data_IF_763877548796
#
_entry.id   IF_763877548796
#
_cell.length_a   1.000
_cell.length_b   1.000
_cell.length_c   1.000
_cell.angle_alpha   90.00
_cell.angle_beta   90.00
_cell.angle_gamma   90.00
#
_symmetry.space_group_name_H-M   'P 1'
#
loop_
_entity.id
_entity.type
_entity.pdbx_description
1 polymer ?
#
# COMPACT_ATOMS: atom_id res chain seq x y z
N UNK A 1 25.70 -3.33 -13.47
CA UNK A 1 25.37 -2.75 -12.27
C UNK A 1 24.11 -1.84 -12.69
N UNK A 2 23.49 -2.24 -11.45
CA UNK A 2 22.13 -2.02 -11.25
C UNK A 2 21.77 -0.55 -10.53
N UNK A 3 21.30 0.25 -11.02
CA UNK A 3 21.51 1.93 -9.72
C UNK A 3 20.38 1.71 -8.85
N UNK A 4 21.56 2.34 -7.89
CA UNK A 4 20.91 2.39 -5.97
C UNK A 4 20.19 3.17 -6.01
N UNK A 5 18.93 2.04 -5.41
CA UNK A 5 17.38 2.90 -5.36
C UNK A 5 16.18 2.03 -5.39
N UNK A 6 16.69 1.24 -6.10
CA UNK A 6 15.37 0.03 -6.39
C UNK A 6 15.79 -0.78 -4.97
N UNK A 7 14.82 0.00 -3.72
CA UNK A 7 14.57 -1.40 -2.79
C UNK A 7 13.99 -2.54 -3.00
N UNK A 8 14.37 -3.38 -3.63
CA UNK A 8 13.69 -4.82 -4.06
C UNK A 8 13.16 -5.31 -2.63
N UNK A 9 11.68 -4.98 -2.52
CA UNK A 9 11.01 -5.68 -1.40
C UNK A 9 10.75 -6.73 -1.70
N UNK A 10 10.74 -7.71 -0.11
CA UNK A 10 10.38 -9.50 -0.51
C UNK A 10 9.66 -9.45 -1.08
N UNK A 11 8.30 -9.00 -1.30
CA UNK A 11 6.92 -9.06 -2.20
C UNK A 11 7.56 -9.10 -3.88
N UNK A 12 8.05 -8.11 -3.92
CA UNK A 12 8.44 -8.13 -5.12
C UNK A 12 9.49 -9.14 -5.72
N UNK A 13 10.62 -9.85 -5.09
CA UNK A 13 11.20 -10.71 -5.04
C UNK A 13 10.18 -12.14 -5.71
N UNK A 14 9.18 -12.39 -4.92
CA UNK A 14 8.82 -13.67 -4.50
C UNK A 14 7.60 -13.79 -5.87
N UNK A 15 7.01 -12.12 -6.17
CA UNK A 15 6.48 -12.35 -7.79
C UNK A 15 7.12 -12.30 -8.44
N UNK A 16 8.51 -11.85 -8.71
CA UNK A 16 9.69 -12.39 -9.83
C UNK A 16 9.84 -13.35 -9.95
N UNK A 17 10.08 -14.49 -9.19
CA UNK A 17 10.15 -15.82 -9.05
C UNK A 17 8.97 -16.25 -9.95
N UNK A 18 7.80 -16.14 -9.06
CA UNK A 18 6.15 -16.52 -9.79
C UNK A 18 7.07 -16.60 -11.63
N UNK A 19 6.77 -14.87 -12.00
CA UNK A 19 6.89 -14.10 -13.36
C UNK A 19 7.94 -15.22 -14.20
N UNK A 20 8.71 -15.71 -13.59
CA UNK A 20 9.87 -16.33 -14.46
C UNK A 20 9.26 -18.04 -14.49
N UNK A 21 8.68 -18.60 -13.69
CA UNK A 21 7.88 -20.02 -13.81
C UNK A 21 6.58 -19.76 -14.90
N UNK A 22 5.82 -18.85 -14.52
CA UNK A 22 4.62 -18.45 -15.11
C UNK A 22 4.87 -18.38 -16.89
N UNK A 23 5.88 -17.77 -17.39
CA UNK A 23 6.42 -17.76 -18.77
C UNK A 23 6.92 -19.29 -19.25
N UNK A 24 7.07 -20.39 -18.10
CA UNK A 24 7.10 -21.58 -18.78
C UNK A 24 6.03 -22.56 -18.48
N UNK A 25 4.68 -21.99 -17.93
CA UNK A 25 3.93 -22.41 -17.44
C UNK A 25 2.34 -22.59 -18.14
N UNK A 26 1.69 -24.07 -18.74
CA UNK A 26 0.23 -23.93 -19.46
C UNK A 26 -0.54 -23.76 -18.27
N UNK A 27 -1.28 -22.96 -18.69
CA UNK A 27 -2.65 -22.73 -17.81
C UNK A 27 -4.00 -22.25 -18.56
N UNK A 28 -5.08 -22.87 -18.23
CA UNK A 28 -6.11 -23.00 -18.88
C UNK A 28 -7.41 -22.30 -17.95
N UNK A 29 -7.23 -22.50 -16.77
CA UNK A 29 -8.32 -21.91 -15.85
C UNK A 29 -8.03 -21.65 -14.40
N UNK A 30 -8.23 -20.32 -13.65
CA UNK A 30 -8.32 -19.95 -12.34
C UNK A 30 -7.61 -20.98 -11.80
N UNK A 31 -8.01 -22.20 -11.55
CA UNK A 31 -7.06 -23.34 -10.59
C UNK A 31 -5.43 -23.93 -11.20
N UNK A 32 -5.14 -23.58 -12.40
CA UNK A 32 -3.95 -23.76 -13.07
C UNK A 32 -2.99 -22.59 -12.81
N UNK A 33 -3.70 -20.74 -12.63
CA UNK A 33 -2.93 -20.13 -12.88
C UNK A 33 -2.73 -20.13 -11.13
N UNK A 34 -3.58 -20.09 -10.07
CA UNK A 34 -3.70 -20.35 -8.62
C UNK A 34 -2.21 -21.68 -8.24
N UNK A 35 -2.09 -22.56 -8.88
CA UNK A 35 -1.54 -23.81 -8.84
C UNK A 35 -0.11 -23.57 -9.44
N UNK A 36 0.24 -22.46 -10.14
CA UNK A 36 1.58 -22.05 -10.40
C UNK A 36 2.00 -21.00 -9.47
N UNK A 37 1.21 -20.32 -9.19
CA UNK A 37 1.73 -19.38 -7.58
C UNK A 37 2.11 -19.92 -6.98
N UNK A 38 1.34 -21.09 -6.17
CA UNK A 38 1.59 -21.81 -5.14
C UNK A 38 2.79 -22.69 -5.66
N UNK A 39 3.11 -23.54 -6.82
CA UNK A 39 4.04 -24.07 -7.04
C UNK A 39 5.59 -22.73 -7.42
N UNK A 40 5.64 -21.92 -7.74
CA UNK A 40 6.42 -21.21 -7.47
C UNK A 40 7.36 -20.83 -6.51
N UNK A 41 6.61 -21.08 -5.27
CA UNK A 41 7.55 -21.01 -3.83
C UNK A 41 8.20 -22.35 -3.29
N UNK A 42 9.17 -22.54 -2.94
CA UNK A 42 9.39 -23.32 -2.28
C UNK A 42 9.14 -24.02 -0.67
N UNK A 43 9.43 -22.38 -0.35
CA UNK A 43 9.12 -22.21 1.15
C UNK A 43 7.73 -21.83 1.53
N UNK A 44 6.50 -21.78 0.44
CA UNK A 44 5.17 -21.00 0.66
C UNK A 44 4.99 -19.75 1.01
N UNK A 45 5.94 -19.16 0.58
CA UNK A 45 5.60 -17.66 0.62
C UNK A 45 4.91 -17.12 -0.63
N UNK A 46 4.51 -17.44 -1.71
CA UNK A 46 3.53 -17.43 -2.58
C UNK A 46 2.45 -18.36 -2.18
N UNK A 47 1.44 -17.05 -1.83
CA UNK A 47 0.09 -18.31 -1.61
C UNK A 47 -1.18 -17.16 -2.89
N UNK A 48 -1.52 -18.27 -3.10
CA UNK A 48 -2.99 -18.04 -4.55
C UNK A 48 -4.34 -17.52 -3.03
N UNK A 49 -4.54 -16.08 -3.77
CA UNK A 49 -6.45 -16.08 -3.42
C UNK A 49 -6.81 -15.90 -4.24
N UNK A 50 -8.36 -16.50 -4.46
CA UNK A 50 -8.99 -16.06 -5.78
C UNK A 50 -9.83 -14.97 -5.36
N UNK A 51 -10.28 -14.43 -5.64
CA UNK A 51 -11.20 -13.20 -5.66
C UNK A 51 -12.81 -13.87 -5.32
N UNK A 52 -13.34 -15.17 -5.79
CA UNK A 52 -14.26 -15.81 -5.98
C UNK A 52 -14.54 -16.75 -4.67
N UNK A 53 -13.45 -16.99 -4.04
CA UNK A 53 -13.21 -17.77 -2.97
C UNK A 53 -14.17 -17.45 -1.80
N UNK A 54 -15.51 -18.49 -1.46
CA UNK A 54 -16.14 -18.15 -0.19
C UNK A 54 -15.98 -18.08 1.25
N UNK A 55 -14.45 -19.04 1.41
CA UNK A 55 -13.95 -19.48 2.83
C UNK A 55 -13.21 -18.33 3.00
N UNK A 56 -12.29 -17.48 2.01
CA UNK A 56 -11.32 -16.57 2.18
C UNK A 56 -11.89 -15.36 1.37
N UNK A 57 -13.04 -14.10 1.54
CA UNK A 57 -13.83 -13.21 0.67
C UNK A 57 -12.36 -12.26 0.37
N UNK A 58 -12.20 -11.46 -1.37
CA UNK A 58 -11.34 -10.44 -1.43
C UNK A 58 -11.88 -9.14 -1.44
N UNK A 59 -11.85 -8.41 -0.14
CA UNK A 59 -12.48 -7.44 -0.17
C UNK A 59 -11.87 -6.26 -0.47
N UNK A 60 -11.99 -5.52 -1.17
CA UNK A 60 -11.83 -4.11 -1.49
C UNK A 60 -12.41 -3.01 -0.87
N UNK A 61 -11.48 -2.37 -0.30
CA UNK A 61 -12.46 -1.48 0.72
C UNK A 61 -11.82 0.17 0.22
N UNK A 62 -12.92 0.83 0.03
CA UNK A 62 -12.99 2.08 -0.36
C UNK A 62 -12.30 3.12 0.64
N UNK A 63 -10.87 2.79 0.66
CA UNK A 63 -9.67 3.85 1.64
C UNK A 63 -10.06 5.63 1.01
N UNK A 64 -10.00 5.49 0.11
CA UNK A 64 -10.18 7.16 -0.92
C UNK A 64 -11.14 7.61 -0.37
N UNK A 65 -12.71 7.05 -0.87
CA UNK A 65 -13.90 8.14 0.08
C UNK A 65 -13.75 8.10 1.43
N UNK A 66 -13.22 6.99 2.49
CA UNK A 66 -13.28 7.16 3.70
C UNK A 66 -12.33 7.99 4.31
N UNK A 67 -11.08 7.84 3.62
CA UNK A 67 -9.95 8.79 4.18
C UNK A 67 -10.24 10.11 4.11
N UNK A 68 -10.98 10.37 2.55
CA UNK A 68 -11.36 12.14 2.12
C UNK A 68 -12.13 12.95 3.53
N UNK A 69 -13.10 12.29 4.23
CA UNK A 69 -13.53 12.65 5.11
C UNK A 69 -12.87 13.56 6.29
N UNK A 70 -12.01 12.93 6.26
CA UNK A 70 -10.91 13.12 7.41
C UNK A 70 -9.90 13.60 7.51
N UNK A 71 -9.41 14.01 5.69
CA UNK A 71 -7.63 13.74 5.57
C UNK A 71 -8.05 15.47 4.24
N UNK A 72 -7.14 16.24 4.45
CA UNK A 72 -6.89 17.63 3.29
C UNK A 72 -5.90 17.18 2.33
N UNK A 73 -6.15 17.24 1.50
CA UNK A 73 -4.96 16.41 0.18
C UNK A 73 -3.60 17.56 0.50
N UNK A 74 -2.30 16.75 0.09
CA UNK A 74 -1.01 17.32 0.49
C UNK A 74 -1.02 17.38 -1.06
N UNK A 75 -1.01 18.91 -1.40
CA UNK A 75 -0.68 19.34 -2.80
C UNK A 75 0.57 18.99 -2.54
N UNK A 76 1.48 19.01 -4.14
CA UNK A 76 2.80 18.86 -4.75
C UNK A 76 3.79 17.67 -3.53
N UNK A 77 2.87 16.51 -3.16
CA UNK A 77 3.33 15.44 -2.76
C UNK A 77 4.97 15.17 -3.03
N UNK A 78 4.98 14.99 -4.17
CA UNK A 78 6.60 14.57 -5.08
C UNK A 78 7.41 15.40 -4.91
N UNK A 79 7.07 16.60 -4.36
CA UNK A 79 8.28 17.62 -4.29
C UNK A 79 8.88 17.79 -2.94
N UNK A 80 8.46 16.47 -2.29
CA UNK A 80 9.36 16.28 -0.81
C UNK A 80 9.43 14.93 -1.00
N UNK A 81 10.95 14.88 -0.26
CA UNK A 81 11.60 13.81 -0.58
C UNK A 81 11.78 13.47 1.18
N UNK A 82 11.45 14.09 2.21
CA UNK A 82 11.47 13.97 3.38
C UNK A 82 10.32 14.10 4.27
N UNK A 83 10.00 12.75 4.96
CA UNK A 83 8.07 13.25 5.74
C UNK A 83 8.34 12.57 7.12
N UNK A 84 8.01 13.36 8.02
CA UNK A 84 7.92 13.02 9.37
C UNK A 84 6.38 13.37 10.12
N UNK A 85 5.99 11.90 10.93
CA UNK A 85 4.95 12.33 11.63
C UNK A 85 5.12 12.44 13.14
N UNK A 86 4.45 12.18 14.12
CA UNK A 86 4.56 12.02 15.19
C UNK A 86 3.71 11.37 15.93
N UNK A 87 3.50 10.90 17.29
CA UNK A 87 2.30 10.37 18.32
C UNK A 87 2.16 11.90 18.59
N UNK A 88 2.81 12.89 18.94
CA UNK A 88 2.53 13.79 20.05
C UNK A 88 1.33 14.87 19.41
N UNK A 89 1.80 14.80 18.09
CA UNK A 89 0.90 15.71 16.80
C UNK A 89 0.07 15.09 16.27
N UNK A 90 -1.05 14.06 15.89
CA UNK A 90 -1.42 13.57 14.94
C UNK A 90 -2.04 14.69 13.83
N UNK A 91 -2.00 13.72 12.92
CA UNK A 91 -2.36 14.69 11.57
C UNK A 91 -1.62 16.12 11.47
N UNK A 92 -0.53 16.18 11.81
CA UNK A 92 0.42 17.21 11.27
C UNK A 92 1.46 15.89 10.89
N UNK A 93 1.91 16.87 9.67
CA UNK A 93 2.81 16.10 8.43
C UNK A 93 4.18 17.31 8.48
N UNK A 94 5.24 17.05 8.52
CA UNK A 94 6.47 17.83 8.40
C UNK A 94 6.80 17.13 7.82
N UNK A 95 7.43 18.24 6.28
CA UNK A 95 8.09 17.94 4.93
C UNK A 95 9.55 18.31 4.67
N UNK A 96 10.14 18.08 3.96
CA UNK A 96 11.44 18.62 3.46
C UNK A 96 11.68 17.98 1.92
N UNK A 97 11.87 19.01 0.98
CA UNK A 97 12.26 19.19 0.15
C UNK A 97 13.63 18.22 -0.41
N UNK A 98 14.53 18.36 0.27
CA UNK A 98 16.00 17.86 0.37
C UNK A 98 16.19 17.47 1.94
N UNK A 99 17.15 16.94 2.02
CA UNK A 99 18.05 16.73 3.21
C UNK A 99 17.81 17.87 4.45
N UNK A 100 18.26 18.96 3.65
CA UNK A 100 19.28 20.56 4.00
C UNK A 100 18.11 21.55 3.87
N UNK A 101 16.95 20.96 3.45
CA UNK A 101 15.99 21.80 3.19
C UNK A 101 15.51 22.04 4.20
N UNK A 102 14.40 23.46 4.23
CA UNK A 102 13.57 23.46 5.96
C UNK A 102 12.58 22.74 5.35
N UNK A 103 12.06 22.64 7.15
CA UNK A 103 10.97 22.10 7.52
C UNK A 103 10.30 22.78 6.88
N UNK A 104 9.04 22.49 6.03
CA UNK A 104 7.02 22.60 5.98
C UNK A 104 6.71 21.81 6.59
N UNK A 105 5.56 22.68 7.75
CA UNK A 105 4.30 21.72 8.37
C UNK A 105 3.04 22.01 7.69
N UNK A 106 2.75 20.92 7.74
CA UNK A 106 1.46 20.79 7.26
C UNK A 106 0.37 20.14 8.42
N UNK A 107 -1.02 20.48 8.08
CA UNK A 107 -2.02 19.66 8.85
C UNK A 107 -3.34 19.39 7.68
N UNK A 108 -2.96 18.30 7.75
CA UNK A 108 -4.15 17.26 7.07
C UNK A 108 -4.68 17.45 7.43
N UNK A 109 -6.01 17.09 9.21
CA UNK A 109 -6.73 17.33 9.25
C UNK A 109 -8.16 18.23 8.70
N UNK A 110 -9.18 18.00 8.44
CA UNK A 110 -10.18 18.61 8.35
C UNK A 110 -10.94 19.24 9.66
N UNK A 111 -11.23 20.70 9.33
CA UNK A 111 -12.00 21.22 10.63
C UNK A 111 -13.43 20.54 10.38
N UNK A 112 -13.76 20.18 11.42
CA UNK A 112 -15.36 19.69 11.49
C UNK A 112 -15.40 20.18 13.06
N UNK A 113 -17.29 20.18 12.96
CA UNK A 113 -17.38 20.45 14.44
C UNK A 113 -16.86 18.90 15.56
N UNK A 114 -17.06 17.81 14.60
CA UNK A 114 -16.63 16.14 15.10
C UNK A 114 -14.78 16.37 14.49
N UNK A 115 -14.20 16.99 14.17
CA UNK A 115 -13.01 16.34 13.74
C UNK A 115 -11.95 17.25 14.57
N UNK A 116 -11.52 16.71 15.16
CA UNK A 116 -10.02 16.86 15.68
C UNK A 116 -9.98 15.41 15.84
N UNK A 117 -10.66 14.35 15.80
CA UNK A 117 -10.20 13.13 15.79
C UNK A 117 -9.37 12.14 14.79
N UNK A 118 -8.52 11.27 14.91
CA UNK A 118 -8.68 10.36 13.95
C UNK A 118 -9.64 9.02 13.74
N UNK A 119 -9.80 9.14 12.86
CA UNK A 119 -10.63 7.71 11.95
C UNK A 119 -10.72 6.55 12.47
N UNK A 120 -11.64 5.99 13.03
CA UNK A 120 -11.73 4.87 13.84
C UNK A 120 -11.72 3.59 12.24
N UNK A 121 -11.13 2.38 12.40
CA UNK A 121 -11.32 1.62 11.07
C UNK A 121 -12.51 0.66 11.55
N UNK A 122 -13.48 0.94 12.04
CA UNK A 122 -14.86 0.21 12.05
C UNK A 122 -15.79 -0.11 11.32
N UNK A 123 -15.58 0.74 10.39
CA UNK A 123 -16.46 1.01 9.55
C UNK A 123 -15.98 1.73 8.19
N UNK A 124 -15.22 0.99 7.07
CA UNK A 124 -14.59 2.07 5.96
C UNK A 124 -15.80 1.23 5.04
N UNK A 125 -16.15 1.68 4.03
CA UNK A 125 -16.95 1.24 2.97
C UNK A 125 -16.87 0.09 1.89
N UNK A 126 -17.28 -0.48 1.89
CA UNK A 126 -16.51 -1.46 0.41
C UNK A 126 -16.47 -0.55 -0.99
#
# INVERSE_FOLDING_TARGET
>A
MMLPGHTKFTPDWHFGVWKIKWRQSDAECMEDIAYTVKASSRSGHNIPQRVNDPSRPVVFLNWKTFLENYFKLLKNITKYYHFRCTADEPGFLICREFCDSEEVRFNLLKARPEAGCLPTVKFIPL
#
